data_IF_580335268104
#
_entry.id   IF_580335268104
#
_cell.length_a   1.000
_cell.length_b   1.000
_cell.length_c   1.000
_cell.angle_alpha   90.00
_cell.angle_beta   90.00
_cell.angle_gamma   90.00
#
_symmetry.space_group_name_H-M   'P 1'
#
loop_
_entity.id
_entity.type
_entity.pdbx_description
1 polymer ?
#
# COMPACT_ATOMS: atom_id res chain seq x y z
N UNK A 1 3.11 -23.66 57.52
CA UNK A 1 3.12 -23.67 56.45
C UNK A 1 1.55 -23.05 55.18
N UNK A 2 1.40 -21.76 54.78
CA UNK A 2 -0.08 -21.42 54.46
C UNK A 2 0.41 -22.81 52.68
N UNK A 3 -0.71 -23.48 52.53
CA UNK A 3 -0.24 -24.26 51.35
C UNK A 3 -0.05 -23.39 50.21
N UNK A 4 1.02 -24.09 49.69
CA UNK A 4 1.86 -22.81 48.44
C UNK A 4 0.97 -23.45 47.07
N UNK A 5 0.76 -24.29 47.35
CA UNK A 5 -0.43 -25.30 46.27
C UNK A 5 -1.59 -24.42 45.84
N UNK A 6 -2.43 -24.33 46.46
CA UNK A 6 -3.37 -23.20 46.08
C UNK A 6 -2.86 -21.79 45.47
N UNK A 7 -1.98 -21.08 46.00
CA UNK A 7 -1.14 -19.87 45.17
C UNK A 7 -0.80 -20.40 43.86
N UNK A 8 -0.17 -21.67 43.61
CA UNK A 8 0.27 -21.62 42.17
C UNK A 8 -1.14 -22.25 41.19
N UNK A 9 -1.94 -22.81 42.10
CA UNK A 9 -3.14 -23.06 40.92
C UNK A 9 -4.13 -21.61 40.64
N UNK A 10 -3.95 -20.81 41.50
CA UNK A 10 -4.83 -19.51 41.19
C UNK A 10 -3.81 -18.78 39.84
N UNK A 11 -2.54 -18.91 40.05
CA UNK A 11 -1.73 -17.89 38.89
C UNK A 11 -1.64 -19.25 37.82
N UNK A 12 -1.56 -20.11 37.53
CA UNK A 12 -1.73 -20.71 36.40
C UNK A 12 -3.43 -20.69 36.11
N UNK A 13 -4.27 -20.79 36.66
CA UNK A 13 -5.53 -20.44 36.05
C UNK A 13 -5.71 -19.28 35.31
N UNK A 14 -5.20 -18.21 36.25
CA UNK A 14 -4.87 -16.67 35.58
C UNK A 14 -4.27 -16.38 34.17
N UNK A 15 -2.64 -17.52 34.27
CA UNK A 15 -2.07 -17.31 33.30
C UNK A 15 -3.01 -18.06 31.68
N UNK A 16 -3.49 -19.09 32.13
CA UNK A 16 -4.33 -19.66 31.04
C UNK A 16 -5.42 -18.89 30.64
N UNK A 17 -6.23 -18.14 31.43
CA UNK A 17 -7.20 -17.01 30.97
C UNK A 17 -6.58 -16.03 30.06
N UNK A 18 -5.24 -15.89 30.82
CA UNK A 18 -4.88 -14.71 29.76
C UNK A 18 -4.01 -15.05 27.96
N UNK A 19 -3.23 -16.41 28.27
CA UNK A 19 -2.68 -16.96 27.28
C UNK A 19 -3.88 -17.36 26.34
N UNK A 20 -4.53 -18.36 26.89
CA UNK A 20 -5.68 -19.23 25.98
C UNK A 20 -7.01 -17.94 25.60
N UNK A 21 -7.34 -17.46 26.84
CA UNK A 21 -8.46 -16.29 26.58
C UNK A 21 -8.58 -15.41 26.04
N UNK A 22 -7.41 -14.23 25.76
CA UNK A 22 -6.77 -13.59 24.62
C UNK A 22 -7.01 -13.76 23.56
N UNK A 23 -6.47 -14.55 22.95
CA UNK A 23 -6.36 -15.37 21.46
C UNK A 23 -7.97 -15.93 21.41
N UNK A 24 -8.77 -16.50 21.93
CA UNK A 24 -10.13 -16.85 21.93
C UNK A 24 -11.10 -15.93 22.28
N UNK A 25 -11.16 -14.86 22.49
CA UNK A 25 -11.90 -13.64 22.65
C UNK A 25 -11.72 -12.90 21.60
N UNK A 26 -10.56 -12.89 20.58
CA UNK A 26 -10.19 -12.12 19.64
C UNK A 26 -10.94 -12.78 18.32
N UNK A 27 -11.03 -14.29 17.95
CA UNK A 27 -11.32 -15.05 17.36
C UNK A 27 -12.97 -14.89 17.30
N UNK A 28 -13.42 -14.74 18.35
CA UNK A 28 -14.86 -14.70 18.88
C UNK A 28 -15.46 -13.34 18.27
N UNK A 29 -14.70 -12.42 18.16
CA UNK A 29 -15.25 -10.67 18.18
C UNK A 29 -14.50 -10.20 16.61
N UNK A 30 -13.48 -10.95 15.89
CA UNK A 30 -12.95 -10.47 14.58
C UNK A 30 -13.66 -10.97 14.06
N UNK A 31 -15.05 -9.99 13.12
CA UNK A 31 -16.01 -10.46 12.10
C UNK A 31 -15.42 -11.62 11.31
N UNK A 32 -16.06 -11.83 10.83
CA UNK A 32 -15.86 -13.29 9.67
C UNK A 32 -15.57 -12.42 8.39
N UNK A 33 -14.72 -13.43 7.40
CA UNK A 33 -14.29 -12.41 6.02
C UNK A 33 -15.42 -12.20 5.44
N UNK A 34 -15.34 -11.15 4.95
CA UNK A 34 -16.41 -10.67 4.17
C UNK A 34 -17.70 -9.63 4.70
N UNK A 35 -17.99 -9.75 6.62
CA UNK A 35 -18.76 -9.28 6.67
C UNK A 35 -18.71 -8.17 7.02
N UNK A 36 -18.13 -7.32 7.22
CA UNK A 36 -17.38 -6.09 7.67
C UNK A 36 -17.26 -5.19 5.76
N UNK A 37 -17.59 -5.76 4.65
CA UNK A 37 -18.11 -5.50 3.69
C UNK A 37 -19.62 -5.46 2.89
N UNK A 38 -20.00 -6.68 3.51
CA UNK A 38 -21.27 -6.49 3.96
C UNK A 38 -22.31 -5.11 4.08
N UNK A 39 -21.68 -4.68 5.18
CA UNK A 39 -22.08 -3.43 5.59
C UNK A 39 -21.51 -1.72 5.41
N UNK A 40 -20.75 -2.44 4.42
CA UNK A 40 -20.38 -1.34 3.20
C UNK A 40 -21.94 -0.87 2.70
N UNK A 41 -21.64 0.64 2.42
CA UNK A 41 -22.54 1.48 1.14
C UNK A 41 -22.32 0.47 -0.44
N UNK A 42 -23.44 0.19 -1.13
CA UNK A 42 -23.06 -0.35 -2.18
C UNK A 42 -22.41 0.39 -3.33
N UNK A 43 -22.26 1.53 -3.19
CA UNK A 43 -21.41 2.00 -3.83
C UNK A 43 -19.46 2.27 -3.71
N UNK A 44 -19.88 2.31 -2.34
CA UNK A 44 -18.49 1.32 -1.65
C UNK A 44 -17.71 0.10 -1.96
N UNK A 45 -18.62 -0.89 -1.91
CA UNK A 45 -18.79 -2.25 -2.64
C UNK A 45 -18.59 -2.63 -3.84
N UNK A 46 -19.00 -1.90 -5.34
CA UNK A 46 -18.22 -1.77 -6.20
C UNK A 46 -17.33 -0.95 -6.59
N UNK A 47 -16.71 0.06 -5.43
CA UNK A 47 -15.17 0.74 -6.11
C UNK A 47 -14.37 -0.16 -5.65
N UNK A 48 -14.76 -0.91 -4.54
CA UNK A 48 -14.10 -1.65 -3.76
C UNK A 48 -13.32 -2.98 -4.34
N UNK A 49 -14.32 -3.81 -5.27
CA UNK A 49 -14.20 -4.90 -5.81
C UNK A 49 -13.60 -4.42 -7.48
N UNK A 50 -13.72 -3.02 -8.38
CA UNK A 50 -13.11 -2.80 -9.37
C UNK A 50 -11.50 -2.46 -9.17
N UNK A 51 -11.59 -1.85 -7.70
CA UNK A 51 -9.71 -1.53 -7.49
C UNK A 51 -9.06 -2.87 -6.73
N UNK A 52 -9.54 -3.80 -6.49
CA UNK A 52 -9.43 -5.29 -5.62
C UNK A 52 -7.88 -4.91 -6.61
N UNK A 53 -8.25 -5.11 -7.61
CA UNK A 53 -6.86 -5.77 -8.71
C UNK A 53 -5.78 -4.83 -8.38
N UNK A 54 -6.20 -3.59 -8.97
CA UNK A 54 -5.02 -2.46 -8.85
C UNK A 54 -4.46 -2.19 -6.99
N UNK A 55 -5.45 -2.91 -6.19
CA UNK A 55 -4.69 -2.99 -4.92
C UNK A 55 -3.72 -3.83 -5.01
N UNK A 56 -3.86 -5.35 -5.09
CA UNK A 56 -3.06 -6.16 -5.69
C UNK A 56 -1.98 -5.47 -6.33
N UNK A 57 -1.84 -5.37 -7.18
CA UNK A 57 -0.87 -4.89 -8.21
C UNK A 57 -0.15 -3.95 -7.48
N UNK A 58 -0.57 -2.71 -6.59
CA UNK A 58 -0.03 -1.94 -6.29
C UNK A 58 0.71 -1.70 -5.22
N UNK A 59 0.30 -3.13 -4.07
CA UNK A 59 0.62 -3.84 -3.29
C UNK A 59 2.05 -5.06 -3.47
N UNK A 60 2.32 -5.25 -4.74
CA UNK A 60 3.39 -6.12 -4.94
C UNK A 60 3.99 -4.93 -5.51
N UNK A 61 4.08 -3.94 -6.40
CA UNK A 61 4.98 -3.15 -6.78
C UNK A 61 5.88 -2.64 -5.17
N UNK A 62 4.73 -2.34 -4.55
CA UNK A 62 5.66 -2.01 -3.10
C UNK A 62 5.80 -3.00 -2.42
N UNK A 63 5.95 -4.02 -2.39
CA UNK A 63 6.60 -4.98 -1.40
C UNK A 63 8.15 -5.14 -2.58
N UNK A 64 8.15 -5.09 -3.87
CA UNK A 64 9.16 -5.24 -4.46
C UNK A 64 9.66 -3.67 -4.65
N UNK A 65 9.71 -2.53 -4.45
CA UNK A 65 10.41 -1.74 -3.71
C UNK A 65 11.00 -1.18 -2.53
N UNK A 66 10.06 -1.99 -1.87
CA UNK A 66 10.91 -1.74 -0.27
C UNK A 66 11.58 -3.04 -0.33
N UNK A 67 11.91 -4.27 -1.06
CA UNK A 67 12.65 -5.57 -1.07
C UNK A 67 14.23 -4.84 -1.93
N UNK A 68 13.57 -4.19 -2.97
CA UNK A 68 15.08 -3.31 -3.53
C UNK A 68 15.84 -2.32 -2.66
N UNK A 69 15.15 -1.66 -1.80
CA UNK A 69 16.03 -0.62 -0.89
C UNK A 69 16.39 -1.00 0.17
N UNK A 70 15.80 -2.40 0.64
CA UNK A 70 16.63 -3.00 1.82
C UNK A 70 17.97 -3.93 1.73
N UNK A 71 18.13 -3.93 -0.20
CA UNK A 71 19.54 -4.23 -0.14
C UNK A 71 20.37 -2.73 0.01
N UNK A 72 19.75 -1.89 0.42
CA UNK A 72 20.92 -0.60 0.35
C UNK A 72 21.06 -0.84 1.96
N UNK A 73 22.59 -0.59 2.14
CA UNK A 73 23.14 0.21 3.51
C UNK A 73 22.27 1.58 3.84
N UNK A 74 21.50 2.11 3.19
CA UNK A 74 20.93 3.60 3.94
C UNK A 74 20.18 2.79 4.31
N UNK A 75 19.33 3.70 5.34
CA UNK A 75 17.81 3.54 5.84
C UNK A 75 16.78 3.38 4.61
N UNK A 76 15.85 2.66 4.84
CA UNK A 76 14.81 2.73 3.44
C UNK A 76 14.40 3.94 3.39
N UNK A 77 13.90 4.92 3.92
CA UNK A 77 12.92 5.88 4.03
C UNK A 77 14.18 6.98 3.19
N UNK A 78 15.49 6.69 3.69
CA UNK A 78 16.17 8.05 3.20
C UNK A 78 16.14 7.52 1.20
N UNK A 79 16.68 6.00 1.18
CA UNK A 79 16.24 5.79 -0.67
C UNK A 79 15.39 5.78 -1.02
N UNK A 80 13.75 6.22 -0.30
CA UNK A 80 12.73 6.10 -1.26
C UNK A 80 12.74 7.26 -1.56
N UNK A 81 13.17 8.73 -0.59
CA UNK A 81 12.99 9.95 -0.70
C UNK A 81 14.24 10.40 -1.90
N UNK A 82 15.37 9.88 -1.81
CA UNK A 82 16.31 9.78 -3.08
C UNK A 82 15.30 9.09 -4.54
N UNK A 83 15.02 8.07 -4.48
CA UNK A 83 14.05 7.74 -5.57
C UNK A 83 12.90 8.70 -6.00
N UNK A 84 12.34 9.17 -4.87
CA UNK A 84 11.33 9.76 -5.28
C UNK A 84 10.95 11.52 -6.24
N UNK A 85 12.54 11.71 -5.55
CA UNK A 85 13.14 12.99 -6.21
C UNK A 85 13.66 13.06 -7.38
N UNK A 86 14.41 11.60 -8.00
CA UNK A 86 14.82 11.38 -9.27
C UNK A 86 13.66 10.94 -10.03
N UNK A 87 12.64 10.25 -9.83
CA UNK A 87 10.78 9.92 -10.83
C UNK A 87 10.20 11.22 -10.53
N UNK A 88 10.68 12.07 -9.70
CA UNK A 88 10.41 13.71 -10.16
C UNK A 88 10.54 14.65 -10.72
N UNK A 89 12.05 14.14 -11.07
CA UNK A 89 13.18 14.94 -12.01
C UNK A 89 13.04 14.24 -13.23
N UNK A 90 13.00 12.91 -13.58
CA UNK A 90 12.60 12.44 -14.84
C UNK A 90 11.60 12.96 -15.01
N UNK A 91 9.75 12.72 -14.30
CA UNK A 91 8.88 13.34 -15.13
C UNK A 91 8.86 14.75 -15.59
N UNK A 92 9.65 15.29 -14.62
CA UNK A 92 9.46 17.22 -15.59
C UNK A 92 10.44 17.02 -16.44
N UNK A 93 11.41 16.16 -16.62
CA UNK A 93 12.32 16.40 -17.77
C UNK A 93 11.69 15.63 -19.28
N UNK A 94 10.21 14.48 -19.27
CA UNK A 94 9.60 13.77 -20.12
C UNK A 94 8.66 14.83 -20.26
N UNK A 95 8.18 15.41 -19.38
CA UNK A 95 7.44 16.71 -19.58
C UNK A 95 7.82 17.67 -20.83
N UNK A 96 8.44 18.06 -20.30
CA UNK A 96 9.46 19.13 -21.26
C UNK A 96 9.28 19.02 -22.32
N UNK A 97 10.20 17.38 -22.90
CA UNK A 97 10.20 16.95 -24.06
C UNK A 97 9.15 16.92 -24.94
N UNK A 98 8.07 15.93 -24.03
CA UNK A 98 6.92 16.25 -24.67
C UNK A 98 6.24 17.26 -25.32
N UNK A 99 6.26 18.25 -24.28
CA UNK A 99 5.73 19.85 -24.74
C UNK A 99 6.57 20.36 -26.09
N UNK A 100 8.10 20.10 -25.95
CA UNK A 100 8.63 20.53 -27.12
C UNK A 100 8.23 19.64 -28.49
N UNK A 101 8.33 18.61 -28.35
CA UNK A 101 7.84 18.07 -29.59
C UNK A 101 6.44 17.66 -29.76
N UNK A 102 5.40 18.49 -29.12
CA UNK A 102 4.09 18.73 -29.72
C UNK A 102 4.03 20.55 -30.07
N UNK A 103 5.14 21.03 -29.85
CA UNK A 103 5.45 22.62 -30.46
C UNK A 103 5.74 22.24 -31.83
N UNK A 104 6.95 21.57 -32.36
CA UNK A 104 7.40 21.30 -33.16
C UNK A 104 6.60 20.51 -34.24
N UNK A 105 5.94 19.73 -33.97
CA UNK A 105 4.74 18.65 -34.77
C UNK A 105 3.41 20.06 -35.08
N UNK A 106 3.35 21.11 -34.34
CA UNK A 106 2.11 21.74 -34.53
C UNK A 106 2.78 23.14 -35.52
N UNK A 107 4.49 23.58 -35.31
CA UNK A 107 5.08 24.36 -36.23
C UNK A 107 4.96 23.71 -37.94
N UNK A 108 5.21 22.27 -37.78
CA UNK A 108 5.53 21.28 -38.81
C UNK A 108 4.14 21.21 -39.79
N UNK A 109 2.78 21.47 -38.81
CA UNK A 109 1.72 20.98 -39.60
C UNK A 109 1.28 22.52 -40.20
N UNK A 110 1.89 23.55 -39.43
CA UNK A 110 1.63 25.19 -39.72
C UNK A 110 2.16 25.35 -41.22
N UNK A 111 3.77 24.85 -41.32
CA UNK A 111 4.21 25.02 -42.50
C UNK A 111 3.68 24.45 -43.71
N UNK A 112 3.00 23.21 -43.53
CA UNK A 112 2.38 22.45 -44.62
C UNK A 112 0.95 22.62 -44.88
N UNK A 113 0.22 23.52 -44.38
CA UNK A 113 -0.71 24.76 -44.71
C UNK A 113 -0.55 25.67 -45.02
N UNK A 114 0.53 26.24 -44.79
CA UNK A 114 0.84 27.37 -45.47
C UNK A 114 1.41 27.03 -47.40
N UNK A 115 1.91 26.14 -47.33
CA UNK A 115 2.07 25.77 -48.64
C UNK A 115 1.49 25.13 -49.41
N UNK A 116 0.53 24.46 -49.13
CA UNK A 116 -0.80 23.85 -49.44
C UNK A 116 -1.74 24.66 -49.98
N UNK A 117 -1.53 26.06 -49.95
CA UNK A 117 -2.49 27.38 -49.92
C UNK A 117 -1.92 28.55 -50.89
#
# INVERSE_FOLDING_TARGET
>A
MAARGWMYAKMGGVFATCCIGGPALMYYLTPAEGEVFKRFNPDLQKRNLELREQRLKNNEEFLTKLIEYSKSDKPIWVVAAEEEKREKAERIQKAAEALAERDRVREEMRRAQADRR
#
